data_IF_925627809842
#
_entry.id   IF_925627809842
#
_cell.length_a   1.000
_cell.length_b   1.000
_cell.length_c   1.000
_cell.angle_alpha   90.00
_cell.angle_beta   90.00
_cell.angle_gamma   90.00
#
_symmetry.space_group_name_H-M   'P 1'
#
loop_
_entity.id
_entity.type
_entity.pdbx_description
1 polymer ?
#
# COMPACT_ATOMS: atom_id res chain seq x y z
N UNK A 1 -36.73 6.45 10.03
CA UNK A 1 -35.56 6.07 10.11
C UNK A 1 -34.72 7.39 10.42
N UNK A 2 -33.69 7.04 12.01
CA UNK A 2 -33.04 8.58 11.83
C UNK A 2 -31.22 8.23 10.82
N UNK A 3 -31.13 9.18 10.15
CA UNK A 3 -29.99 9.67 9.33
C UNK A 3 -28.67 8.50 9.75
N UNK A 4 -28.48 8.54 10.38
CA UNK A 4 -27.38 7.81 11.62
C UNK A 4 -27.95 6.66 11.64
N UNK A 5 -28.92 5.77 11.09
CA UNK A 5 -29.35 4.09 11.04
C UNK A 5 -29.24 4.10 9.81
N UNK A 6 -29.75 4.73 8.65
CA UNK A 6 -29.46 4.47 7.64
C UNK A 6 -28.07 4.35 7.31
N UNK A 7 -27.14 6.02 7.39
CA UNK A 7 -25.96 5.36 7.33
C UNK A 7 -25.05 4.39 7.61
N UNK A 8 -25.60 3.87 8.69
CA UNK A 8 -25.06 2.59 9.02
C UNK A 8 -25.46 1.09 8.83
N UNK A 9 -26.57 1.54 8.67
CA UNK A 9 -26.81 -0.12 7.26
C UNK A 9 -26.55 0.11 5.68
N UNK A 10 -25.92 1.28 5.84
CA UNK A 10 -25.94 1.30 4.51
C UNK A 10 -24.05 0.93 4.62
N UNK A 11 -23.65 1.19 5.07
CA UNK A 11 -22.12 0.69 5.26
C UNK A 11 -22.05 -0.51 5.88
N UNK A 12 -22.60 -1.26 6.88
CA UNK A 12 -22.33 -2.59 7.14
C UNK A 12 -23.28 -3.69 5.79
N UNK A 13 -24.29 -3.07 4.86
CA UNK A 13 -24.40 -3.75 3.58
C UNK A 13 -23.43 -3.36 2.80
N UNK A 14 -22.65 -1.99 2.76
CA UNK A 14 -21.47 -2.29 1.58
C UNK A 14 -20.46 -3.61 2.65
N UNK A 15 -19.70 -3.55 3.56
CA UNK A 15 -18.83 -4.16 3.45
C UNK A 15 -19.64 -6.05 3.94
N UNK A 16 -21.06 -6.13 3.90
CA UNK A 16 -21.29 -7.46 3.91
C UNK A 16 -21.19 -7.87 2.28
N UNK A 17 -21.42 -7.36 1.80
CA UNK A 17 -21.20 -7.73 0.15
C UNK A 17 -19.85 -7.94 -0.08
N UNK A 18 -19.16 -6.99 -0.17
CA UNK A 18 -18.02 -7.43 -0.38
C UNK A 18 -17.17 -8.42 0.67
N UNK A 19 -17.48 -8.65 2.10
CA UNK A 19 -16.54 -9.81 2.67
C UNK A 19 -17.65 -11.48 2.21
N UNK A 20 -18.73 -11.15 2.05
CA UNK A 20 -19.61 -12.66 1.63
C UNK A 20 -19.11 -12.59 -0.52
N UNK A 21 -18.20 -11.85 -0.84
CA UNK A 21 -17.96 -12.03 -2.26
C UNK A 21 -19.30 -11.78 -3.34
N UNK A 22 -20.25 -10.93 -2.48
CA UNK A 22 -21.38 -10.93 -3.67
C UNK A 22 -21.38 -9.52 -4.33
N UNK A 23 -20.30 -8.95 -4.29
CA UNK A 23 -20.45 -7.85 -5.22
C UNK A 23 -18.74 -7.36 -4.88
N UNK A 24 -18.44 -6.85 -6.60
CA UNK A 24 -16.91 -6.54 -5.96
C UNK A 24 -16.66 -5.06 -5.39
N UNK A 25 -15.95 -4.44 -4.83
CA UNK A 25 -15.75 -2.98 -4.34
C UNK A 25 -16.42 -1.78 -4.96
N UNK A 26 -15.74 -2.30 -6.44
CA UNK A 26 -16.14 -0.79 -7.24
C UNK A 26 -17.42 -0.74 -7.39
N UNK A 27 -18.05 -2.40 -7.59
CA UNK A 27 -19.69 -1.84 -7.98
C UNK A 27 -20.34 -1.82 -7.02
N UNK A 28 -20.12 -2.17 -5.83
CA UNK A 28 -20.79 -1.86 -4.51
C UNK A 28 -20.58 -0.73 -3.45
N UNK A 29 -19.74 0.62 -4.18
CA UNK A 29 -19.29 1.69 -4.08
C UNK A 29 -20.43 2.56 -4.91
N UNK A 30 -20.81 2.31 -5.66
CA UNK A 30 -21.51 2.90 -6.75
C UNK A 30 -23.12 2.33 -6.38
N UNK A 31 -23.49 1.27 -5.94
CA UNK A 31 -24.94 0.58 -5.98
C UNK A 31 -25.53 1.02 -4.85
N UNK A 32 -24.59 0.74 -3.76
CA UNK A 32 -24.98 0.42 -2.03
C UNK A 32 -25.37 2.01 -1.85
N UNK A 33 -24.53 3.37 -1.84
CA UNK A 33 -24.73 4.25 -1.45
C UNK A 33 -26.19 4.91 -2.01
N UNK A 34 -26.11 4.79 -3.16
CA UNK A 34 -26.77 5.26 -4.18
C UNK A 34 -28.70 4.63 -4.32
N UNK A 35 -28.41 3.65 -3.52
CA UNK A 35 -29.99 2.76 -3.33
C UNK A 35 -29.77 3.23 -1.71
N UNK A 36 -29.06 3.45 -0.79
CA UNK A 36 -29.44 3.92 0.46
C UNK A 36 -29.70 5.47 0.39
N UNK A 37 -28.83 6.47 -0.36
CA UNK A 37 -29.58 7.91 -0.57
C UNK A 37 -30.65 7.40 -1.01
N UNK A 38 -31.76 7.05 -2.34
CA UNK A 38 -32.80 7.01 -2.80
C UNK A 38 -34.04 6.99 -1.29
N UNK A 39 -33.44 5.71 -0.89
CA UNK A 39 -34.61 4.99 -0.04
C UNK A 39 -34.73 6.36 1.58
N UNK A 40 -33.57 6.90 1.37
CA UNK A 40 -33.27 8.45 2.52
C UNK A 40 -34.21 9.29 1.99
N UNK A 41 -34.49 9.82 0.92
CA UNK A 41 -35.54 10.45 0.19
C UNK A 41 -34.57 11.65 -0.43
N UNK A 42 -33.28 11.28 -0.54
CA UNK A 42 -32.54 11.98 -1.41
C UNK A 42 -32.41 11.73 -3.36
N UNK A 43 -33.93 12.25 -3.88
CA UNK A 43 -33.99 12.31 -5.24
C UNK A 43 -33.32 13.36 -5.66
N UNK A 44 -33.40 14.76 -4.97
CA UNK A 44 -33.21 16.07 -5.80
C UNK A 44 -31.50 16.04 -5.25
N UNK A 45 -30.91 16.35 -6.26
CA UNK A 45 -28.88 16.75 -6.01
C UNK A 45 -28.65 15.42 -5.64
N UNK A 46 -29.18 14.97 -5.89
CA UNK A 46 -27.91 13.34 -6.09
C UNK A 46 -27.03 13.34 -6.76
N UNK A 47 -27.18 13.23 -7.87
CA UNK A 47 -26.38 13.59 -8.93
C UNK A 47 -25.38 14.48 -8.53
N UNK A 48 -25.63 16.12 -7.97
CA UNK A 48 -24.30 16.82 -8.00
C UNK A 48 -23.91 16.17 -6.64
N UNK A 49 -24.30 15.61 -5.38
CA UNK A 49 -23.58 15.01 -4.69
C UNK A 49 -22.41 14.06 -5.13
N UNK A 50 -22.80 13.06 -6.68
CA UNK A 50 -21.90 11.97 -6.81
C UNK A 50 -20.93 12.77 -8.00
N UNK A 51 -21.19 13.73 -8.60
CA UNK A 51 -20.22 14.72 -9.18
C UNK A 51 -18.96 15.54 -8.81
N UNK A 52 -19.59 15.83 -7.22
CA UNK A 52 -18.92 16.80 -6.31
C UNK A 52 -18.32 15.74 -5.96
N UNK A 53 -18.01 14.51 -5.64
CA UNK A 53 -16.95 13.46 -5.27
C UNK A 53 -16.40 12.77 -6.11
N UNK A 54 -16.70 12.89 -7.58
CA UNK A 54 -15.56 12.63 -8.30
C UNK A 54 -14.90 13.68 -8.51
N UNK A 55 -15.40 15.03 -9.24
CA UNK A 55 -14.50 16.04 -9.05
C UNK A 55 -13.31 16.21 -8.11
N UNK A 56 -13.95 15.72 -6.51
CA UNK A 56 -12.72 16.02 -5.24
C UNK A 56 -11.87 15.00 -5.58
N UNK A 57 -11.67 13.86 -5.95
CA UNK A 57 -10.81 12.53 -6.26
C UNK A 57 -10.67 12.34 -7.34
N UNK A 58 -10.53 13.25 -8.70
CA UNK A 58 -10.26 13.08 -9.93
C UNK A 58 -8.42 13.55 -9.88
N UNK A 59 -7.87 14.26 -9.06
CA UNK A 59 -6.55 14.56 -8.78
C UNK A 59 -5.63 13.23 -8.30
N UNK A 60 -6.44 12.18 -7.23
CA UNK A 60 -5.92 10.96 -7.15
C UNK A 60 -5.76 10.16 -7.77
N UNK A 61 -7.35 9.91 -8.89
CA UNK A 61 -7.51 9.25 -9.79
C UNK A 61 -6.06 9.27 -11.07
N UNK A 62 -5.90 10.75 -11.29
CA UNK A 62 -4.94 10.74 -12.30
C UNK A 62 -3.68 10.59 -11.40
N UNK A 63 -2.92 10.53 -10.75
CA UNK A 63 -1.87 10.40 -9.54
C UNK A 63 -1.54 9.23 -9.90
N UNK A 64 -2.33 8.49 -9.58
CA UNK A 64 -2.55 6.72 -9.82
C UNK A 64 -2.58 5.99 -10.85
N UNK A 65 -3.19 6.67 -11.65
CA UNK A 65 -3.04 6.40 -13.28
C UNK A 65 -1.50 6.42 -13.71
N UNK A 66 -1.27 7.53 -13.11
CA UNK A 66 0.57 7.84 -14.38
C UNK A 66 1.72 7.26 -12.93
N UNK A 67 1.25 7.05 -11.97
CA UNK A 67 2.19 6.38 -11.10
C UNK A 67 2.60 4.98 -11.81
N UNK A 68 1.10 4.33 -11.42
CA UNK A 68 0.87 2.95 -11.91
C UNK A 68 2.04 2.69 -13.19
N UNK A 69 1.45 3.46 -14.01
CA UNK A 69 2.06 3.25 -15.26
C UNK A 69 3.58 4.16 -15.33
N UNK A 70 4.12 5.06 -14.72
CA UNK A 70 5.47 4.97 -14.50
C UNK A 70 6.71 4.07 -13.57
N UNK A 71 6.10 3.97 -12.93
CA UNK A 71 6.81 2.56 -11.81
C UNK A 71 6.37 1.18 -12.76
N UNK A 72 5.49 1.13 -13.25
CA UNK A 72 5.47 -0.34 -13.84
C UNK A 72 6.40 -0.50 -15.45
N UNK A 73 6.37 1.01 -15.84
CA UNK A 73 7.38 1.23 -17.36
C UNK A 73 9.37 1.10 -16.76
N UNK A 74 9.12 1.25 -15.54
CA UNK A 74 10.68 1.90 -14.62
C UNK A 74 10.43 0.57 -14.80
N UNK A 75 10.23 -0.83 -14.51
CA UNK A 75 9.91 -2.34 -14.19
C UNK A 75 10.39 -2.88 -15.38
N UNK A 76 9.63 -2.34 -16.16
CA UNK A 76 9.86 -3.27 -17.96
C UNK A 76 11.38 -2.68 -18.30
N UNK A 77 11.72 -1.70 -17.99
CA UNK A 77 13.11 -1.24 -18.43
C UNK A 77 14.40 -1.54 -17.93
N UNK A 78 14.35 -2.95 -16.48
CA UNK A 78 14.84 -3.95 -16.36
C UNK A 78 15.25 -3.12 -15.20
N UNK A 79 14.75 -1.82 -14.51
CA UNK A 79 15.30 -0.84 -13.92
C UNK A 79 16.36 -1.52 -12.49
N UNK A 80 15.45 -2.59 -12.19
CA UNK A 80 16.41 -3.20 -10.70
C UNK A 80 16.77 -4.86 -11.31
N UNK A 81 17.50 -4.77 -12.25
CA UNK A 81 18.12 -5.85 -12.40
C UNK A 81 19.84 -5.80 -12.36
N UNK A 82 20.51 -4.22 -12.07
CA UNK A 82 21.65 -4.53 -12.06
C UNK A 82 21.77 -4.81 -10.62
N UNK A 83 20.88 -4.14 -9.86
CA UNK A 83 20.62 -4.15 -8.26
C UNK A 83 20.49 -5.20 -7.89
N UNK A 84 19.68 -6.73 -8.19
CA UNK A 84 19.53 -7.78 -8.37
C UNK A 84 20.96 -8.72 -8.78
N UNK A 85 21.51 -8.62 -9.30
CA UNK A 85 22.69 -9.07 -9.61
C UNK A 85 23.74 -8.72 -8.63
N UNK A 86 23.82 -7.24 -8.79
CA UNK A 86 24.57 -6.86 -7.09
C UNK A 86 24.43 -7.29 -6.04
N UNK A 87 23.34 -7.39 -5.61
CA UNK A 87 22.94 -8.03 -4.50
C UNK A 87 23.27 -9.28 -4.29
N UNK A 88 23.32 -10.62 -5.02
CA UNK A 88 23.24 -11.76 -5.48
C UNK A 88 25.04 -11.77 -5.27
N UNK A 89 25.86 -10.95 -5.55
CA UNK A 89 26.85 -10.99 -5.79
C UNK A 89 27.73 -10.43 -4.29
N UNK A 90 27.25 -9.71 -3.49
CA UNK A 90 27.44 -9.60 -2.66
C UNK A 90 27.19 -10.02 -0.98
N UNK A 91 25.90 -11.27 -1.45
CA UNK A 91 25.95 -11.80 -0.72
C UNK A 91 26.59 -13.51 -0.52
N UNK A 92 27.62 -13.19 -1.05
CA UNK A 92 28.56 -14.57 -0.48
C UNK A 92 28.49 -15.43 0.24
N UNK A 93 27.24 -15.96 -0.05
CA UNK A 93 26.97 -17.66 0.51
C UNK A 93 26.59 -17.32 2.17
N UNK A 94 26.60 -16.32 2.70
CA UNK A 94 26.54 -15.73 4.22
C UNK A 94 24.74 -15.89 4.48
N UNK A 95 24.20 -16.34 5.10
CA UNK A 95 22.32 -16.61 5.32
C UNK A 95 21.85 -15.24 5.71
N UNK A 96 23.09 -14.48 6.84
CA UNK A 96 22.72 -13.22 7.47
C UNK A 96 22.24 -11.90 6.35
N UNK A 97 23.77 -12.00 5.20
CA UNK A 97 23.42 -11.18 3.81
C UNK A 97 22.18 -11.87 3.23
N UNK A 98 22.39 -12.72 2.91
CA UNK A 98 20.70 -13.34 2.15
C UNK A 98 19.57 -12.69 2.87
N UNK A 99 19.08 -12.35 4.06
CA UNK A 99 18.34 -12.15 4.94
C UNK A 99 18.22 -10.58 4.48
N UNK A 100 18.97 -9.65 4.97
CA UNK A 100 19.27 -8.27 4.45
C UNK A 100 19.28 -8.11 2.98
N UNK A 101 19.55 -8.70 2.10
CA UNK A 101 19.32 -8.46 0.87
C UNK A 101 18.15 -8.57 -0.02
N UNK A 102 17.29 -9.92 1.16
CA UNK A 102 15.58 -10.04 0.85
C UNK A 102 14.77 -8.80 1.46
N UNK A 103 15.15 -7.83 2.26
CA UNK A 103 14.93 -6.54 2.67
C UNK A 103 14.84 -5.33 2.07
N UNK A 104 15.89 -5.79 1.59
CA UNK A 104 16.55 -3.99 0.97
C UNK A 104 15.77 -4.51 -0.63
N UNK A 105 16.40 -5.56 -1.27
CA UNK A 105 15.36 -6.07 -2.99
C UNK A 105 14.00 -5.42 -2.69
N UNK A 106 12.96 -5.76 -1.57
CA UNK A 106 12.04 -5.81 -1.44
C UNK A 106 11.28 -4.39 -1.52
N UNK A 107 12.60 -3.80 -0.37
CA UNK A 107 11.73 -2.72 -0.23
C UNK A 107 11.65 -1.37 -1.50
N UNK A 108 13.16 -2.05 -2.29
CA UNK A 108 13.16 -1.01 -3.35
C UNK A 108 12.25 -1.72 -5.18
N UNK A 109 11.84 -2.56 -4.63
CA UNK A 109 11.14 -3.41 -5.92
C UNK A 109 9.54 -2.58 -5.82
N UNK A 110 9.14 -2.94 -3.94
CA UNK A 110 7.90 -2.09 -3.88
C UNK A 110 7.75 -0.95 -4.21
N UNK A 111 8.37 0.11 -4.69
CA UNK A 111 8.22 1.17 -4.80
C UNK A 111 7.37 1.46 -6.05
N UNK A 112 6.98 0.17 -6.80
CA UNK A 112 5.91 -0.05 -7.91
C UNK A 112 4.79 0.44 -7.50
N UNK A 113 4.39 -0.04 -5.96
CA UNK A 113 2.99 -0.21 -5.46
C UNK A 113 2.41 -1.26 -6.09
N UNK A 114 2.92 -2.44 -6.72
CA UNK A 114 2.08 -3.32 -6.63
C UNK A 114 3.05 -5.11 -5.97
N UNK A 115 2.08 -4.97 -4.84
CA UNK A 115 2.43 -6.29 -3.52
C UNK A 115 2.76 -7.55 -4.94
N UNK A 116 1.78 -8.41 -6.20
CA UNK A 116 2.37 -9.07 -6.70
C UNK A 116 3.09 -9.19 -7.80
N UNK A 117 4.09 -8.44 -8.02
CA UNK A 117 5.11 -7.93 -8.75
C UNK A 117 6.23 -7.74 -8.09
N UNK A 118 6.42 -6.58 -7.27
CA UNK A 118 7.07 -7.01 -5.74
C UNK A 118 7.81 -8.89 -5.48
N UNK A 119 6.22 -9.33 -5.20
CA UNK A 119 7.25 -10.75 -4.34
C UNK A 119 7.39 -11.72 -5.79
N UNK A 120 6.99 -11.60 -6.64
CA UNK A 120 7.11 -12.31 -7.97
C UNK A 120 8.82 -12.51 -8.44
N UNK A 121 9.31 -11.11 -8.60
CA UNK A 121 10.59 -10.36 -8.60
C UNK A 121 11.52 -11.13 -7.73
N UNK A 122 11.13 -10.63 -6.08
CA UNK A 122 11.75 -11.36 -5.31
C UNK A 122 11.85 -12.54 -4.35
N UNK A 123 10.99 -13.55 -5.06
CA UNK A 123 11.25 -14.37 -4.92
C UNK A 123 11.78 -14.92 -5.92
N UNK A 124 11.51 -15.16 -7.29
CA UNK A 124 12.32 -15.26 -8.13
C UNK A 124 14.05 -14.90 -8.26
N UNK A 125 14.16 -13.77 -7.50
CA UNK A 125 16.34 -13.62 -6.66
C UNK A 125 16.37 -14.05 -5.58
N UNK A 126 15.85 -14.49 -4.64
CA UNK A 126 15.85 -15.09 -3.02
C UNK A 126 15.86 -16.04 -3.21
N UNK A 127 14.46 -16.85 -3.50
CA UNK A 127 13.89 -18.40 -3.02
C UNK A 127 15.06 -19.00 -3.30
N UNK A 128 15.54 -19.56 -4.70
CA UNK A 128 16.89 -20.56 -4.91
C UNK A 128 17.72 -20.45 -3.73
N UNK A 129 18.04 -18.91 -3.84
CA UNK A 129 19.34 -19.04 -2.24
C UNK A 129 19.14 -19.73 -1.23
N UNK A 130 17.80 -19.60 -0.74
CA UNK A 130 17.46 -20.31 0.55
C UNK A 130 16.84 -21.38 0.00
N UNK A 131 16.50 -22.02 -0.87
CA UNK A 131 16.77 -23.55 -1.03
C UNK A 131 17.99 -24.32 -1.29
N UNK A 132 18.57 -23.34 -1.84
CA UNK A 132 20.45 -24.03 -1.96
C UNK A 132 21.02 -24.02 -0.38
N UNK A 133 20.99 -23.20 0.52
CA UNK A 133 21.34 -23.77 1.58
C UNK A 133 20.37 -23.58 2.70
N UNK A 134 19.46 -24.39 2.10
CA UNK A 134 18.65 -24.92 3.07
C UNK A 134 17.88 -23.86 4.28
N UNK A 135 17.93 -23.06 4.36
CA UNK A 135 17.05 -21.81 5.02
C UNK A 135 15.77 -21.77 5.05
N UNK A 136 15.13 -21.21 6.09
CA UNK A 136 13.87 -21.59 6.91
C UNK A 136 13.06 -20.04 5.60
N UNK A 137 12.10 -21.09 4.92
CA UNK A 137 11.57 -19.69 4.34
C UNK A 137 10.49 -19.37 4.94
N UNK A 138 9.98 -19.58 6.17
CA UNK A 138 9.19 -18.67 6.47
C UNK A 138 9.68 -17.56 7.28
N UNK A 139 11.13 -17.12 7.50
CA UNK A 139 11.91 -15.84 7.22
C UNK A 139 11.68 -15.00 6.17
N UNK A 140 12.16 -15.54 4.83
CA UNK A 140 11.74 -14.88 3.59
C UNK A 140 10.42 -14.16 3.36
N UNK A 141 9.81 -15.00 3.30
CA UNK A 141 8.15 -14.40 3.38
C UNK A 141 7.64 -13.39 4.33
N UNK A 142 8.02 -13.52 5.73
CA UNK A 142 7.58 -12.82 6.90
C UNK A 142 8.14 -11.36 6.50
N UNK A 143 9.84 -11.08 6.07
CA UNK A 143 10.61 -10.64 5.96
C UNK A 143 9.99 -9.98 4.41
N UNK A 144 9.77 -10.09 3.33
CA UNK A 144 9.44 -9.55 2.33
C UNK A 144 7.40 -9.32 2.09
N UNK A 145 6.74 -9.61 3.08
CA UNK A 145 5.46 -9.49 3.77
C UNK A 145 5.27 -8.28 4.13
N UNK A 146 6.12 -8.18 5.50
CA UNK A 146 6.29 -7.11 6.31
C UNK A 146 6.60 -5.79 5.65
N UNK A 147 7.86 -5.99 4.83
CA UNK A 147 8.63 -5.22 4.22
C UNK A 147 7.28 -4.45 2.96
N UNK A 148 7.01 -5.22 2.38
CA UNK A 148 5.90 -4.90 1.75
C UNK A 148 4.79 -3.92 2.00
N UNK A 149 4.24 -4.76 3.55
CA UNK A 149 3.19 -3.68 4.25
C UNK A 149 3.87 -1.90 4.84
N UNK A 150 5.18 -2.03 5.00
CA UNK A 150 5.46 -0.80 5.33
C UNK A 150 5.55 0.43 3.46
N UNK A 151 6.05 -0.44 2.78
CA UNK A 151 6.15 0.14 1.52
C UNK A 151 4.93 0.52 0.51
N UNK A 152 3.86 0.15 1.37
CA UNK A 152 2.15 0.26 1.21
C UNK A 152 1.91 1.09 1.14
N UNK A 153 2.56 2.31 2.25
CA UNK A 153 2.16 3.85 3.00
C UNK A 153 2.91 4.65 2.02
N UNK A 154 3.33 4.62 0.41
CA UNK A 154 3.94 5.36 -0.81
C UNK A 154 2.82 5.91 -0.98
N UNK A 155 2.64 7.24 -1.26
CA UNK A 155 1.31 7.82 -1.95
C UNK A 155 0.87 7.16 -2.64
N UNK A 156 1.50 6.74 -3.86
CA UNK A 156 0.61 5.85 -4.59
C UNK A 156 0.29 4.35 -4.49
N UNK A 157 0.56 4.15 -2.81
CA UNK A 157 0.34 2.56 -2.38
C UNK A 157 -1.14 2.74 -2.10
N UNK A 158 -1.72 1.22 -2.44
CA UNK A 158 -2.67 0.86 -2.19
C UNK A 158 -4.08 1.95 -0.95
N UNK A 159 -3.68 1.54 -0.32
CA UNK A 159 -4.11 1.91 1.84
C UNK A 159 -3.65 3.60 1.43
N UNK A 160 -2.84 4.05 1.51
CA UNK A 160 -2.52 5.73 1.11
C UNK A 160 -3.95 6.22 0.20
N UNK A 161 -3.88 5.90 -1.06
CA UNK A 161 -4.50 6.10 -1.85
C UNK A 161 -6.32 6.28 -0.88
N UNK A 162 -6.50 5.28 -0.77
CA UNK A 162 -8.07 5.11 -0.11
C UNK A 162 -7.94 5.81 1.13
N UNK A 163 -7.53 6.10 1.72
CA UNK A 163 -7.44 6.77 2.94
C UNK A 163 -7.39 8.33 2.72
N UNK A 164 -6.48 9.11 1.67
CA UNK A 164 -7.13 9.95 0.81
C UNK A 164 -8.43 10.33 0.23
N UNK A 165 -8.44 9.10 -0.33
CA UNK A 165 -9.90 9.01 -0.80
C UNK A 165 -11.24 9.79 -0.35
N UNK A 166 -10.81 8.38 0.70
CA UNK A 166 -12.06 8.47 1.91
C UNK A 166 -11.94 9.80 2.51
N UNK A 167 -11.07 10.61 2.76
CA UNK A 167 -11.20 11.75 3.52
C UNK A 167 -10.98 12.94 2.88
N UNK A 168 -11.02 13.25 1.33
CA UNK A 168 -10.72 13.68 0.25
C UNK A 168 -9.47 14.79 0.23
N UNK A 169 -8.46 13.88 1.25
CA UNK A 169 -6.77 14.42 1.55
C UNK A 169 -5.84 14.50 0.76
N UNK A 170 -4.92 15.39 0.27
CA UNK A 170 -4.19 15.46 -0.74
C UNK A 170 -3.29 14.24 -0.09
N UNK A 171 -2.81 13.12 -1.15
CA UNK A 171 -1.73 11.93 -0.94
C UNK A 171 -0.75 12.29 -0.27
N UNK A 172 -0.03 13.39 -1.27
CA UNK A 172 1.69 13.63 -0.81
C UNK A 172 1.58 14.15 0.49
N UNK A 173 0.50 15.40 1.19
CA UNK A 173 0.30 16.01 2.25
C UNK A 173 0.78 14.52 3.36
N UNK A 174 -0.40 14.28 3.07
CA UNK A 174 -0.27 12.73 3.88
C UNK A 174 0.40 11.46 4.02
N UNK A 175 1.39 11.69 3.01
CA UNK A 175 2.84 10.53 3.14
C UNK A 175 3.94 10.73 3.77
N UNK A 176 4.51 12.65 3.42
CA UNK A 176 5.59 13.20 3.66
C UNK A 176 5.77 12.73 5.43
N UNK A 177 4.90 12.85 5.94
CA UNK A 177 5.11 12.83 7.77
C UNK A 177 5.13 11.85 8.20
N UNK A 178 5.05 10.52 7.21
CA UNK A 178 4.97 9.06 7.74
C UNK A 178 6.53 8.60 7.21
N UNK A 179 7.38 9.15 6.55
CA UNK A 179 9.09 9.11 5.95
C UNK A 179 9.11 8.54 7.48
N UNK A 180 9.56 9.18 8.12
CA UNK A 180 10.47 8.93 9.24
C UNK A 180 9.55 7.74 9.98
N UNK A 181 8.71 7.32 10.23
CA UNK A 181 7.70 6.04 10.77
C UNK A 181 8.06 5.16 9.90
N UNK A 182 8.19 5.07 8.61
CA UNK A 182 8.61 3.71 7.44
C UNK A 182 10.14 3.45 7.70
N UNK A 183 11.32 4.57 7.67
CA UNK A 183 12.46 4.74 7.67
C UNK A 183 12.72 3.51 8.75
N UNK A 184 11.80 3.63 10.23
CA UNK A 184 12.14 2.96 11.46
C UNK A 184 11.92 1.66 11.17
N UNK A 185 10.52 1.44 10.77
CA UNK A 185 9.93 0.32 9.89
C UNK A 185 10.82 -0.70 9.51
N UNK A 186 11.51 -0.13 7.88
CA UNK A 186 12.71 -0.52 7.39
C UNK A 186 13.60 -1.07 8.48
N UNK A 187 13.89 0.07 9.36
CA UNK A 187 15.30 -0.66 10.26
C UNK A 187 15.23 -1.50 10.64
N UNK A 188 13.96 -1.51 11.50
CA UNK A 188 13.19 -2.99 12.35
C UNK A 188 13.53 -4.29 11.61
N UNK A 189 12.91 -3.89 10.26
CA UNK A 189 13.08 -4.91 9.29
C UNK A 189 14.44 -5.36 8.91
N UNK A 190 15.86 -4.58 9.06
CA UNK A 190 17.01 -5.12 8.98
C UNK A 190 17.61 -5.88 10.29
N UNK A 191 17.18 -5.06 11.48
CA UNK A 191 17.33 -5.87 12.47
C UNK A 191 16.78 -6.97 12.73
N UNK A 192 15.51 -7.36 12.44
CA UNK A 192 14.65 -8.37 12.48
C UNK A 192 15.58 -9.69 11.40
N UNK A 193 16.52 -9.30 10.03
CA UNK A 193 16.64 -9.95 9.21
C UNK A 193 18.32 -10.45 10.21
N UNK A 194 19.29 -9.23 10.45
CA UNK A 194 20.10 -9.37 11.40
C UNK A 194 19.58 -10.51 12.32
N UNK A 195 18.94 -10.76 13.46
CA UNK A 195 18.41 -11.55 14.30
C UNK A 195 17.90 -12.67 13.70
N UNK A 196 17.07 -13.23 12.51
CA UNK A 196 16.59 -14.26 11.80
C UNK A 196 18.41 -15.08 11.22
N UNK A 197 19.11 -14.07 10.76
CA UNK A 197 20.29 -14.45 10.12
C UNK A 197 21.43 -14.93 11.10
N UNK A 198 21.53 -14.47 12.25
CA UNK A 198 22.35 -15.10 13.40
C UNK A 198 21.92 -16.36 13.85
N UNK A 199 20.48 -16.69 13.71
CA UNK A 199 20.04 -17.91 13.96
C UNK A 199 20.56 -18.79 13.10
N UNK A 200 20.18 -18.38 11.60
CA UNK A 200 20.45 -19.30 10.75
C UNK A 200 22.34 -19.47 10.60
N UNK A 201 22.64 -18.93 10.69
CA UNK A 201 24.57 -18.92 10.40
C UNK A 201 24.72 -19.50 11.68
N UNK A 202 24.02 -19.78 12.81
CA UNK A 202 24.41 -20.97 13.57
C UNK A 202 24.19 -22.09 13.16
N UNK A 203 23.03 -22.53 12.91
CA UNK A 203 22.37 -23.38 11.92
C UNK A 203 23.41 -23.99 10.97
N UNK A 204 23.62 -23.44 9.69
CA UNK A 204 23.95 -23.68 8.97
C UNK A 204 25.47 -23.49 8.41
N UNK A 205 26.17 -22.43 9.26
CA UNK A 205 27.52 -21.98 9.19
C UNK A 205 27.56 -20.98 7.68
N UNK A 206 28.71 -20.25 7.79
CA UNK A 206 29.24 -20.27 6.12
C UNK A 206 29.57 -20.99 5.07
N UNK A 207 28.77 -20.83 4.19
CA UNK A 207 29.00 -21.81 2.67
C UNK A 207 29.46 -20.42 1.50
N UNK A 208 30.66 -21.28 1.11
CA UNK A 208 31.30 -20.64 0.20
C UNK A 208 30.07 -21.04 -0.85
N UNK A 209 29.66 -20.09 -1.85
CA UNK A 209 29.12 -19.94 -3.34
C UNK A 209 30.04 -20.35 -4.49
N UNK A 210 29.72 -21.22 -5.12
CA UNK A 210 30.46 -21.82 -6.42
C UNK A 210 30.25 -20.41 -7.30
N UNK A 211 31.38 -20.16 -8.21
CA UNK A 211 31.00 -18.60 -8.44
C UNK A 211 30.19 -18.56 -10.00
N UNK A 212 28.87 -19.30 -10.13
CA UNK A 212 28.09 -19.67 -11.33
C UNK A 212 26.61 -19.56 -10.63
N UNK A 213 26.29 -18.11 -10.40
CA UNK A 213 24.91 -18.26 -10.61
C UNK A 213 25.03 -17.09 -11.80
N UNK A 214 24.93 -17.16 -12.99
CA UNK A 214 24.80 -16.56 -13.99
C UNK A 214 23.77 -15.75 -13.81
N UNK A 215 23.95 -14.33 -13.81
CA UNK A 215 23.01 -12.73 -13.64
C UNK A 215 21.94 -12.89 -14.68
N UNK A 216 22.07 -13.31 -15.89
CA UNK A 216 20.91 -13.55 -17.22
C UNK A 216 20.13 -15.07 -16.67
N UNK A 217 20.33 -15.77 -15.69
CA UNK A 217 19.09 -16.75 -14.99
C UNK A 217 18.17 -16.12 -14.31
N UNK A 218 18.34 -15.04 -13.76
CA UNK A 218 17.73 -13.56 -12.79
C UNK A 218 16.61 -12.72 -13.31
N UNK A 219 16.69 -12.60 -14.34
CA UNK A 219 16.00 -11.87 -15.03
C UNK A 219 14.75 -11.55 -15.12
N UNK A 220 14.77 -10.22 -14.21
CA UNK A 220 13.37 -9.98 -13.46
C UNK A 220 12.08 -9.42 -14.38
N UNK A 221 12.76 -8.99 -15.55
CA UNK A 221 11.12 -8.25 -16.33
C UNK A 221 10.72 -9.62 -17.23
N UNK A 222 9.28 -9.66 -17.13
CA UNK A 222 8.03 -10.33 -17.46
C UNK A 222 8.50 -9.76 -19.50
N UNK A 223 8.79 -9.40 -19.93
CA UNK A 223 9.17 -8.55 -21.14
C UNK A 223 10.29 -7.97 -21.40
N UNK A 224 11.19 -9.44 -22.13
CA UNK A 224 12.82 -9.17 -22.61
C UNK A 224 12.92 -8.24 -23.51
N UNK A 225 12.15 -8.00 -24.23
CA UNK A 225 12.01 -6.87 -25.25
C UNK A 225 11.87 -5.36 -25.08
N UNK A 226 11.02 -5.11 -23.75
CA UNK A 226 11.14 -4.10 -23.16
C UNK A 226 11.96 -3.40 -22.42
N UNK A 227 13.36 -4.11 -22.35
CA UNK A 227 14.37 -3.92 -21.23
C UNK A 227 14.95 -2.78 -22.17
N UNK A 228 15.83 -1.51 -21.18
CA UNK A 228 16.37 -0.97 -22.09
C UNK A 228 18.10 -0.58 -20.99
N UNK A 229 18.83 -1.48 -21.20
CA UNK A 229 20.00 -1.57 -19.73
C UNK A 229 20.72 -0.77 -20.28
N UNK A 230 21.06 0.23 -21.59
CA UNK A 230 21.88 1.56 -22.08
C UNK A 230 21.09 2.86 -21.31
N UNK A 231 19.61 2.81 -20.64
CA UNK A 231 18.77 3.70 -20.19
C UNK A 231 19.10 3.63 -18.45
N UNK A 232 19.52 2.61 -17.64
CA UNK A 232 19.48 2.38 -16.10
C UNK A 232 19.79 3.05 -15.94
N UNK A 233 20.57 4.09 -15.77
CA UNK A 233 21.32 5.37 -14.98
C UNK A 233 20.38 6.34 -15.24
N UNK A 234 19.92 6.28 -16.25
CA UNK A 234 18.67 7.83 -16.67
C UNK A 234 17.65 7.23 -15.54
N UNK A 235 16.98 6.21 -15.93
CA UNK A 235 15.90 5.46 -15.67
C UNK A 235 16.04 6.07 -13.65
N UNK A 236 16.98 5.72 -13.24
CA UNK A 236 17.69 6.07 -11.67
C UNK A 236 17.52 7.09 -11.61
N UNK A 237 17.93 8.10 -11.92
CA UNK A 237 18.17 9.11 -11.90
C UNK A 237 16.90 10.16 -11.84
N UNK A 238 16.08 9.42 -13.18
CA UNK A 238 14.51 10.09 -12.91
C UNK A 238 13.75 9.45 -11.92
N UNK A 239 13.89 8.81 -11.25
CA UNK A 239 12.92 7.67 -10.50
C UNK A 239 13.81 8.87 -8.85
N UNK A 240 15.03 8.56 -8.44
CA UNK A 240 15.44 9.71 -7.47
C UNK A 240 14.93 11.28 -7.84
N UNK A 241 15.13 11.92 -8.81
CA UNK A 241 13.92 13.00 -8.69
C UNK A 241 13.21 13.37 -8.76
N UNK A 242 11.94 12.46 -9.00
CA UNK A 242 11.01 12.29 -8.66
C UNK A 242 10.53 12.07 -6.79
N UNK A 243 10.88 11.31 -6.41
CA UNK A 243 10.76 11.17 -5.09
C UNK A 243 11.38 12.17 -4.20
N UNK A 244 12.64 13.33 -4.72
CA UNK A 244 13.30 14.63 -4.46
C UNK A 244 12.01 15.64 -4.55
N UNK A 245 11.57 15.50 -5.73
CA UNK A 245 10.58 16.64 -6.28
C UNK A 245 9.32 16.43 -5.23
N UNK A 246 8.96 15.30 -4.98
CA UNK A 246 7.85 14.83 -3.79
C UNK A 246 7.90 15.32 -2.88
N UNK A 247 8.99 15.26 -2.50
CA UNK A 247 9.59 15.61 -0.98
C UNK A 247 9.67 17.23 -0.68
N UNK A 248 9.98 17.54 -1.73
CA UNK A 248 9.71 19.42 -1.71
C UNK A 248 9.23 19.51 -2.29
N UNK A 249 7.89 19.02 -2.46
CA UNK A 249 6.63 19.79 -2.82
C UNK A 249 6.60 20.81 -3.93
N UNK A 250 7.61 20.55 -4.77
CA UNK A 250 7.88 21.45 -6.42
C UNK A 250 6.43 21.51 -6.95
N UNK A 251 5.69 20.42 -7.26
CA UNK A 251 4.69 20.37 -8.32
C UNK A 251 3.87 19.28 -7.37
N UNK A 252 2.34 20.09 -7.98
CA UNK A 252 1.02 19.21 -7.47
C UNK A 252 1.46 17.07 -7.99
N UNK A 253 1.42 16.29 -6.92
CA UNK A 253 1.85 15.15 -7.11
C UNK A 253 1.66 14.32 -8.47
N UNK A 254 0.06 14.50 -9.06
CA UNK A 254 -0.50 14.07 -9.96
C UNK A 254 -0.12 14.59 -11.29
N UNK A 255 0.76 16.00 -11.30
CA UNK A 255 1.27 16.43 -12.76
C UNK A 255 2.89 15.93 -12.41
N UNK A 256 3.69 16.05 -11.27
CA UNK A 256 5.01 15.38 -11.26
C UNK A 256 4.81 13.87 -11.98
N UNK A 257 4.06 12.93 -11.73
CA UNK A 257 3.84 11.87 -12.09
C UNK A 257 3.59 11.78 -13.22
N UNK A 258 2.51 12.73 -14.32
CA UNK A 258 2.29 12.78 -15.51
C UNK A 258 3.80 13.20 -15.78
N UNK A 259 4.73 14.02 -15.51
CA UNK A 259 5.84 14.26 -16.34
C UNK A 259 6.74 13.20 -16.10
N UNK A 260 6.89 12.76 -15.37
CA UNK A 260 8.23 11.42 -15.20
C UNK A 260 6.72 10.76 -15.99
N UNK A 261 6.18 9.79 -16.08
CA UNK A 261 5.72 9.10 -17.18
C UNK A 261 5.90 9.72 -18.22
N UNK A 262 6.03 10.72 -18.98
CA UNK A 262 5.95 11.13 -20.38
C UNK A 262 7.51 10.95 -20.84
N UNK A 263 8.35 11.85 -19.69
CA UNK A 263 10.06 11.34 -19.97
C UNK A 263 10.05 10.24 -19.83
N UNK A 264 9.52 9.62 -19.22
CA UNK A 264 9.86 7.80 -19.32
C UNK A 264 9.34 7.17 -20.38
N UNK A 265 8.51 8.19 -20.96
CA UNK A 265 7.85 7.03 -21.98
C UNK A 265 8.95 7.54 -23.57
N UNK A 266 9.31 8.65 -23.73
CA UNK A 266 10.01 9.59 -24.71
C UNK A 266 11.56 8.98 -24.98
N UNK A 267 11.67 8.95 -23.85
CA UNK A 267 13.04 8.16 -23.36
C UNK A 267 13.54 6.83 -23.75
N UNK A 268 12.55 6.21 -23.30
CA UNK A 268 13.17 4.36 -23.10
C UNK A 268 12.32 3.95 -24.51
N UNK A 269 11.18 4.71 -25.35
CA UNK A 269 10.45 3.92 -26.17
C UNK A 269 10.23 4.97 -27.04
N UNK A 270 10.95 5.40 -28.24
CA UNK A 270 10.36 6.90 -28.57
C UNK A 270 9.85 6.32 -29.74
N UNK A 271 9.17 5.23 -30.08
CA UNK A 271 8.34 4.86 -31.07
C UNK A 271 6.80 4.92 -30.51
N UNK A 272 5.93 5.40 -31.17
CA UNK A 272 4.48 5.46 -31.00
C UNK A 272 4.14 3.90 -30.99
N UNK A 273 4.35 2.93 -31.38
CA UNK A 273 4.07 1.48 -31.38
C UNK A 273 3.99 0.87 -30.19
N UNK A 274 6.06 0.85 -29.47
CA UNK A 274 6.13 0.56 -28.77
C UNK A 274 5.40 1.45 -27.14
N UNK A 275 5.11 2.35 -27.05
CA UNK A 275 4.48 3.07 -26.36
C UNK A 275 2.81 3.07 -25.83
N UNK A 276 1.81 2.24 -27.26
CA UNK A 276 0.69 1.93 -27.16
C UNK A 276 1.16 0.36 -26.27
N UNK A 277 2.03 -0.21 -26.60
CA UNK A 277 2.46 -1.48 -26.68
C UNK A 277 2.27 -1.48 -24.78
N UNK A 278 3.38 -0.45 -24.18
CA UNK A 278 3.26 -0.50 -22.68
C UNK A 278 2.51 0.17 -21.97
N UNK A 279 1.90 1.05 -22.72
CA UNK A 279 0.30 1.23 -22.20
C UNK A 279 -0.43 0.12 -22.17
N UNK A 280 -1.08 -0.45 -22.86
CA UNK A 280 -1.77 -1.19 -22.75
C UNK A 280 -1.05 -2.81 -22.15
N UNK A 281 -0.38 -3.32 -22.11
CA UNK A 281 0.54 -4.42 -21.18
C UNK A 281 -0.40 -4.15 -19.37
N UNK A 282 -0.15 -2.81 -19.33
CA UNK A 282 -0.68 -2.30 -17.56
C UNK A 282 -1.72 -1.23 -17.42
N UNK A 283 -2.43 -1.64 -18.69
CA UNK A 283 -3.77 -1.07 -18.37
C UNK A 283 -4.67 -1.89 -17.37
N UNK A 284 -4.66 -2.99 -17.36
CA UNK A 284 -5.81 -3.64 -16.54
C UNK A 284 -5.53 -3.65 -15.33
N UNK A 285 -4.15 -3.34 -14.63
CA UNK A 285 -3.69 -2.69 -13.47
C UNK A 285 -4.42 -1.13 -13.41
N UNK A 286 -4.32 -0.55 -14.08
CA UNK A 286 -4.63 1.11 -14.04
C UNK A 286 -6.55 0.95 -13.85
N UNK A 287 -6.36 0.46 -14.89
CA UNK A 287 -8.51 0.08 -14.92
C UNK A 287 -9.12 -0.11 -13.79
N UNK A 288 -8.33 -1.33 -12.66
CA UNK A 288 -8.37 -1.84 -11.52
C UNK A 288 -8.29 -0.99 -10.41
N UNK A 289 -7.29 -0.23 -10.22
CA UNK A 289 -7.44 0.89 -9.47
C UNK A 289 -7.66 1.89 -9.65
N UNK A 290 -7.91 2.68 -10.73
CA UNK A 290 -8.48 4.22 -10.85
C UNK A 290 -10.02 3.94 -10.85
N UNK A 291 -10.40 2.91 -11.46
CA UNK A 291 -11.81 2.39 -11.06
C UNK A 291 -12.61 2.74 -10.33
N UNK A 292 -11.80 1.73 -8.93
CA UNK A 292 -11.93 1.78 -7.72
C UNK A 292 -12.30 3.15 -6.64
N UNK A 293 -10.57 4.31 -7.25
CA UNK A 293 -11.13 5.58 -6.58
C UNK A 293 -12.51 6.24 -7.16
N UNK A 294 -12.83 6.09 -8.40
CA UNK A 294 -13.72 6.85 -8.99
C UNK A 294 -15.21 6.21 -8.41
N UNK A 295 -15.35 4.96 -8.54
CA UNK A 295 -16.17 4.93 -7.79
C UNK A 295 -16.05 4.91 -6.35
N UNK A 296 -15.31 4.99 -5.50
CA UNK A 296 -15.29 5.78 -3.96
C UNK A 296 -15.30 6.95 -3.97
N UNK A 297 -15.55 7.61 -4.85
CA UNK A 297 -15.90 9.37 -5.31
C UNK A 297 -17.83 9.16 -5.07
N UNK A 298 -18.07 8.45 -5.88
CA UNK A 298 -19.87 8.18 -5.91
C UNK A 298 -19.83 8.16 -3.93
N UNK A 299 -19.22 7.30 -3.76
CA UNK A 299 -19.62 7.25 -2.10
C UNK A 299 -19.14 7.96 -1.50
N UNK A 300 -18.09 8.36 -1.47
CA UNK A 300 -17.96 9.68 -0.25
C UNK A 300 -18.54 10.82 -0.62
N UNK A 301 -18.95 11.19 -1.91
CA UNK A 301 -19.87 12.15 -2.31
C UNK A 301 -21.58 12.42 -1.74
N UNK A 302 -21.90 11.16 -1.78
CA UNK A 302 -23.28 10.87 -1.68
C UNK A 302 -22.97 10.41 0.20
N UNK A 303 -22.28 10.08 0.68
CA UNK A 303 -21.86 10.06 2.34
C UNK A 303 -21.84 11.22 2.68
N UNK A 304 -21.05 12.43 2.28
CA UNK A 304 -20.81 13.64 2.79
C UNK A 304 -22.11 14.12 2.34
N UNK A 305 -22.53 14.43 1.50
CA UNK A 305 -23.28 15.22 0.25
C UNK A 305 -25.02 15.10 1.49
N UNK A 306 -25.65 14.06 1.85
CA UNK A 306 -26.36 13.22 3.09
C UNK A 306 -25.87 13.88 4.27
N UNK A 307 -25.31 13.83 4.75
CA UNK A 307 -24.94 14.63 6.13
C UNK A 307 -25.22 13.33 7.20
N UNK A 308 -25.20 11.73 6.05
CA UNK A 308 -24.78 10.44 7.05
C UNK A 308 -23.23 10.32 7.74
N UNK A 309 -21.88 11.33 7.51
CA UNK A 309 -21.03 10.77 8.12
C UNK A 309 -21.32 11.53 9.57
N UNK A 310 -21.86 13.01 9.13
CA UNK A 310 -21.60 13.50 10.86
C UNK A 310 -23.00 12.96 11.41
N UNK A 311 -24.08 12.51 11.15
CA UNK A 311 -25.16 12.25 12.18
C UNK A 311 -24.11 10.53 12.58
N UNK A 312 -23.65 9.93 11.88
CA UNK A 312 -23.18 8.31 12.50
C UNK A 312 -22.02 8.89 13.42
N UNK A 313 -21.41 9.41 13.21
CA UNK A 313 -20.30 10.55 13.76
C UNK A 313 -20.85 10.66 15.33
N UNK A 314 -21.65 11.26 15.07
CA UNK A 314 -22.26 11.65 17.33
C UNK A 314 -22.75 11.06 17.59
N UNK A 315 -23.30 9.74 16.88
CA UNK A 315 -23.48 8.06 17.86
C UNK A 315 -22.53 7.62 18.51
N UNK A 316 -21.14 7.28 17.60
CA UNK A 316 -20.03 7.19 17.32
C UNK A 316 -19.34 8.37 18.99
N UNK A 317 -19.45 9.07 18.79
CA UNK A 317 -19.31 10.20 20.15
C UNK A 317 -19.37 10.18 21.40
N UNK A 318 -21.16 9.31 21.53
CA UNK A 318 -21.84 9.75 22.01
C UNK A 318 -21.31 8.26 22.79
N UNK A 319 -20.78 7.08 22.74
CA UNK A 319 -20.28 5.84 23.07
C UNK A 319 -18.90 5.93 23.51
N UNK A 320 -18.18 6.94 23.09
CA UNK A 320 -16.81 7.19 23.13
C UNK A 320 -16.83 7.74 24.36
N UNK A 321 -15.83 6.93 25.28
CA UNK A 321 -15.92 7.65 26.80
C UNK A 321 -15.09 9.21 26.62
N UNK A 322 -15.21 10.36 27.16
CA UNK A 322 -14.67 11.69 26.91
C UNK A 322 -13.13 11.85 27.31
N UNK A 323 -12.74 10.87 28.14
CA UNK A 323 -11.33 10.32 28.34
C UNK A 323 -10.40 9.79 27.34
N UNK A 324 -11.09 9.47 26.30
CA UNK A 324 -10.49 8.57 25.70
C UNK A 324 -10.43 9.48 24.17
N UNK A 325 -11.31 10.60 24.10
CA UNK A 325 -11.41 11.79 22.99
C UNK A 325 -10.43 12.37 22.43
N UNK A 326 -9.11 12.56 23.07
CA UNK A 326 -7.81 13.44 22.83
C UNK A 326 -6.86 12.02 22.21
N UNK A 327 -7.20 10.82 22.79
CA UNK A 327 -6.69 9.65 22.09
C UNK A 327 -7.14 9.03 20.78
N UNK A 328 -7.50 10.03 19.74
CA UNK A 328 -8.17 8.95 18.76
C UNK A 328 -7.55 8.62 17.91
N UNK A 329 -6.39 9.23 17.83
CA UNK A 329 -5.37 9.08 16.77
C UNK A 329 -4.68 7.76 17.26
N UNK A 330 -3.77 7.77 18.38
CA UNK A 330 -3.04 6.71 18.31
C UNK A 330 -4.85 5.30 18.72
N UNK A 331 -5.59 5.10 18.95
CA UNK A 331 -6.71 4.59 19.33
C UNK A 331 -6.76 4.14 17.69
N UNK A 332 -6.80 5.08 16.82
CA UNK A 332 -7.05 4.53 15.51
C UNK A 332 -6.05 3.47 14.95
N UNK A 333 -4.91 4.35 15.04
CA UNK A 333 -3.52 3.56 15.12
C UNK A 333 -3.40 1.47 15.36
N UNK A 334 -4.29 1.58 16.79
CA UNK A 334 -3.92 0.63 17.02
C UNK A 334 -5.02 -0.49 16.51
N UNK A 335 -6.34 0.70 16.03
CA UNK A 335 -7.43 -0.41 15.43
C UNK A 335 -7.24 -0.47 13.99
N UNK A 336 -5.91 0.20 13.60
CA UNK A 336 -6.24 -0.10 12.40
C UNK A 336 -5.28 -1.73 12.01
N UNK A 337 -5.01 -2.04 12.94
CA UNK A 337 -4.20 -3.57 13.09
C UNK A 337 -5.08 -4.63 12.78
N UNK A 338 -6.54 -4.97 14.18
CA UNK A 338 -6.93 -6.02 13.54
C UNK A 338 -8.28 -5.68 12.53
N UNK A 339 -8.47 -4.05 12.79
CA UNK A 339 -9.31 -3.69 11.25
C UNK A 339 -8.99 -4.07 10.26
N UNK A 340 -7.84 -3.77 9.58
CA UNK A 340 -7.46 -4.00 8.70
C UNK A 340 -7.25 -5.41 8.27
N UNK A 341 -6.88 -6.51 9.36
CA UNK A 341 -6.93 -8.17 9.15
C UNK A 341 -8.01 -8.50 8.77
N UNK A 342 -9.04 -8.04 9.73
CA UNK A 342 -10.36 -8.83 9.84
C UNK A 342 -11.69 -8.54 8.83
N UNK A 343 -11.52 -7.45 8.06
CA UNK A 343 -11.63 -6.90 7.41
C UNK A 343 -11.03 -6.21 5.93
N UNK A 344 -11.28 -5.89 4.82
CA UNK A 344 -10.84 -5.31 3.79
C UNK A 344 -10.54 -4.20 3.44
N UNK A 345 -9.47 -3.75 2.83
CA UNK A 345 -8.96 -2.48 2.62
C UNK A 345 -9.91 -1.30 2.52
N UNK A 346 -10.97 -1.96 1.43
CA UNK A 346 -12.14 -1.07 0.84
C UNK A 346 -12.91 -0.66 2.00
N UNK A 347 -13.29 -1.69 2.54
CA UNK A 347 -14.02 -1.83 3.73
C UNK A 347 -13.91 -1.08 4.99
N UNK A 348 -12.42 -1.12 5.40
CA UNK A 348 -11.72 -0.11 6.35
C UNK A 348 -11.86 1.29 6.02
N UNK A 349 -11.52 1.71 4.89
CA UNK A 349 -11.07 3.17 4.38
C UNK A 349 -12.08 4.17 3.79
N UNK A 350 -13.10 2.71 3.36
CA UNK A 350 -14.26 4.00 3.45
C UNK A 350 -15.48 3.45 3.71
N UNK A 351 -15.72 2.88 5.04
CA UNK A 351 -16.55 2.52 5.64
C UNK A 351 -16.15 2.95 6.68
N UNK A 352 -15.09 2.91 7.28
CA UNK A 352 -15.04 3.28 8.66
C UNK A 352 -14.31 4.50 8.85
N UNK A 353 -13.13 4.58 8.25
CA UNK A 353 -12.33 5.52 8.29
C UNK A 353 -12.74 7.26 8.60
N UNK A 354 -14.05 7.26 7.74
CA UNK A 354 -14.50 8.70 7.73
C UNK A 354 -15.33 8.83 8.76
N UNK A 355 -15.90 7.88 9.76
CA UNK A 355 -16.62 7.85 10.90
C UNK A 355 -15.66 8.01 12.03
N UNK A 356 -14.49 7.21 12.12
CA UNK A 356 -13.45 7.45 12.78
C UNK A 356 -12.89 9.22 12.57
N UNK A 357 -12.63 9.94 11.82
CA UNK A 357 -11.91 10.96 11.49
C UNK A 357 -12.84 12.20 11.91
N UNK A 358 -13.96 11.79 11.76
CA UNK A 358 -15.15 13.10 12.27
C UNK A 358 -15.17 13.00 13.49
N UNK A 359 -15.67 11.91 14.05
CA UNK A 359 -15.47 11.66 15.61
C UNK A 359 -14.32 12.00 16.39
N UNK A 360 -13.26 12.10 15.54
CA UNK A 360 -11.10 12.35 15.98
C UNK A 360 -12.05 14.27 15.86
N UNK A 361 -12.75 14.69 14.65
CA UNK A 361 -12.58 15.87 14.89
C UNK A 361 -13.42 16.84 16.13
N UNK A 362 -14.47 16.18 16.43
CA UNK A 362 -15.03 16.60 17.63
C UNK A 362 -14.31 16.44 18.96
N UNK A 363 -13.06 15.97 19.11
CA UNK A 363 -12.29 15.70 20.33
C UNK A 363 -11.07 16.75 19.56
N UNK A 364 -11.14 17.93 18.56
CA UNK A 364 -9.82 18.47 18.01
C UNK A 364 -8.43 17.48 17.44
N UNK A 365 -8.70 16.37 17.32
CA UNK A 365 -7.88 15.75 16.32
C UNK A 365 -8.61 15.62 14.92
N UNK A 366 -7.20 16.19 13.49
CA UNK A 366 -7.60 16.30 12.60
C UNK A 366 -7.84 15.10 12.01
N UNK A 367 -8.62 15.60 10.61
CA UNK A 367 -9.30 14.31 9.93
C UNK A 367 -7.36 13.84 9.41
N UNK A 368 -6.65 14.58 8.91
CA UNK A 368 -5.28 14.15 8.36
C UNK A 368 -4.33 13.11 9.41
N UNK A 369 -4.69 13.33 10.62
CA UNK A 369 -3.96 12.77 11.83
C UNK A 369 -4.64 11.50 12.19
N UNK A 370 -5.88 11.50 11.33
CA UNK A 370 -6.52 9.75 11.73
C UNK A 370 -5.87 9.24 10.65
N UNK A 371 -6.07 9.93 9.65
CA UNK A 371 -5.94 9.30 8.64
C UNK A 371 -4.52 8.60 8.23
N UNK A 372 -3.32 9.32 8.75
CA UNK A 372 -2.11 8.78 9.26
C UNK A 372 -2.17 7.80 10.64
N UNK A 373 -2.45 8.33 11.30
CA UNK A 373 -2.25 6.87 12.18
C UNK A 373 -3.34 5.27 11.70
N UNK A 374 -4.43 5.53 10.93
CA UNK A 374 -4.87 4.58 10.32
C UNK A 374 -3.82 3.40 9.54
N UNK A 375 -2.99 4.36 8.65
CA UNK A 375 -2.08 3.39 7.67
C UNK A 375 -0.73 2.74 8.52
N UNK A 376 -0.90 2.87 10.00
CA UNK A 376 0.23 2.35 10.76
C UNK A 376 0.06 0.49 10.81
N UNK A 377 -1.36 0.24 10.46
CA UNK A 377 -1.64 -1.44 10.54
C UNK A 377 -1.38 -2.10 9.14
N UNK A 378 -0.75 -1.48 8.30
CA UNK A 378 -0.79 -2.42 6.76
C UNK A 378 0.12 -3.40 6.84
N UNK A 379 1.60 -3.79 7.94
CA UNK A 379 2.25 -4.58 7.69
C UNK A 379 1.25 -5.77 8.37
N UNK A 380 0.43 -5.92 9.31
CA UNK A 380 -0.17 -6.94 9.79
C UNK A 380 -1.75 -6.99 8.57
N UNK A 381 -1.94 -5.95 8.04
CA UNK A 381 -2.93 -6.40 7.14
C UNK A 381 -2.37 -7.34 5.78
N UNK A 382 -1.53 -7.48 5.29
CA UNK A 382 -1.19 -8.17 4.55
C UNK A 382 -0.72 -9.51 5.16
N UNK A 383 -1.52 -9.79 6.70
CA UNK A 383 -1.49 -11.19 7.02
C UNK A 383 -2.78 -11.05 6.54
N UNK A 384 -4.21 -10.38 6.25
CA UNK A 384 -5.35 -10.91 6.23
C UNK A 384 -5.10 -11.62 4.90
N UNK A 385 -6.18 -13.05 5.43
CA UNK A 385 -6.69 -14.37 4.36
C UNK A 385 -7.45 -13.32 3.14
N UNK A 386 -7.73 -11.80 3.08
CA UNK A 386 -8.66 -11.37 2.40
C UNK A 386 -7.79 -11.02 1.12
N UNK A 387 -6.26 -10.82 1.27
CA UNK A 387 -5.00 -10.47 0.83
C UNK A 387 -4.49 -11.04 -0.54
N UNK A 388 -4.99 -11.45 -1.80
CA UNK A 388 -4.51 -12.14 -2.83
C UNK A 388 -3.18 -12.56 -3.19
N UNK A 389 -2.48 -11.07 -3.22
CA UNK A 389 -1.24 -11.63 -2.89
C UNK A 389 -0.54 -12.04 -1.72
N UNK A 390 -0.52 -12.20 -0.56
CA UNK A 390 -0.52 -13.11 0.22
C UNK A 390 -0.08 -14.14 0.08
N UNK A 391 -1.47 -14.93 -0.67
CA UNK A 391 -1.64 -16.30 -0.88
C UNK A 391 -0.73 -16.87 -2.17
N UNK A 392 -0.39 -15.60 -2.78
CA UNK A 392 0.55 -15.93 -4.25
C UNK A 392 2.37 -16.39 -3.64
N UNK A 393 2.62 -15.18 -2.82
CA UNK A 393 3.85 -15.06 -1.92
C UNK A 393 4.18 -16.28 -1.02
N UNK A 394 2.72 -16.99 -0.43
CA UNK A 394 3.20 -18.22 0.60
C UNK A 394 3.09 -19.10 -0.43
N UNK A 395 2.44 -19.42 -1.96
CA UNK A 395 2.83 -20.57 -3.17
C UNK A 395 3.70 -20.93 -3.71
N UNK A 396 4.31 -19.54 -4.09
CA UNK A 396 5.80 -19.45 -4.62
C UNK A 396 7.00 -20.25 -3.27
N UNK A 397 6.83 -19.57 -2.33
CA UNK A 397 7.41 -20.24 -0.98
C UNK A 397 7.40 -21.99 -1.01
N UNK A 398 6.26 -22.35 -1.62
CA UNK A 398 6.15 -23.67 -0.70
C UNK A 398 5.71 -23.41 0.32
N UNK A 399 4.72 -23.00 1.57
CA UNK A 399 4.73 -22.41 2.68
C UNK A 399 3.40 -22.50 3.12
N UNK A 400 2.50 -23.63 4.51
CA UNK A 400 1.39 -22.86 4.71
C UNK A 400 1.17 -21.81 4.95
N UNK A 401 -0.55 -21.12 4.71
CA UNK A 401 -0.39 -19.96 5.08
C UNK A 401 -0.68 -19.82 6.67
N UNK A 402 -1.19 -20.61 7.57
CA UNK A 402 -1.42 -20.66 8.58
C UNK A 402 -0.08 -20.49 9.69
N UNK A 403 0.73 -21.43 8.92
CA UNK A 403 2.49 -21.14 9.58
C UNK A 403 2.94 -20.08 9.64
N UNK A 404 2.92 -19.41 7.99
CA UNK A 404 3.07 -17.98 7.74
C UNK A 404 2.31 -17.61 8.70
N UNK A 405 1.18 -17.16 8.94
CA UNK A 405 0.21 -15.95 9.68
C UNK A 405 0.99 -16.41 10.87
N UNK A 406 1.21 -17.72 11.71
CA UNK A 406 1.68 -17.56 13.15
C UNK A 406 2.67 -17.20 13.43
N UNK A 407 3.95 -17.21 12.34
CA UNK A 407 5.43 -16.87 12.34
C UNK A 407 4.89 -15.51 12.74
N UNK A 408 4.84 -14.83 11.18
CA UNK A 408 4.49 -13.46 11.04
C UNK A 408 4.23 -12.54 11.80
N UNK A 409 2.80 -12.86 12.24
CA UNK A 409 2.18 -12.20 13.01
C UNK A 409 2.78 -10.78 14.55
N UNK A 410 3.60 -11.59 14.52
CA UNK A 410 4.53 -11.19 15.97
C UNK A 410 5.40 -9.78 15.51
N UNK A 411 6.31 -10.47 14.39
CA UNK A 411 6.94 -9.60 13.82
C UNK A 411 6.04 -7.74 13.07
N UNK A 412 4.98 -8.39 12.32
CA UNK A 412 4.40 -7.50 11.88
C UNK A 412 3.47 -6.65 12.66
N UNK A 413 3.17 -6.79 14.26
CA UNK A 413 2.55 -6.12 14.77
C UNK A 413 3.61 -5.48 15.56
N UNK A 414 4.88 -5.85 16.03
CA UNK A 414 6.27 -4.90 17.01
C UNK A 414 6.52 -3.90 15.21
N UNK A 415 6.57 -4.40 13.46
CA UNK A 415 6.66 -3.34 13.05
C UNK A 415 5.82 -2.34 13.19
N UNK A 416 4.46 -2.37 12.94
CA UNK A 416 3.64 -1.64 13.22
C UNK A 416 3.18 -0.65 14.59
N UNK A 417 3.60 -0.55 15.18
CA UNK A 417 4.12 -0.64 16.61
C UNK A 417 5.58 0.45 17.11
N UNK A 418 6.36 -0.06 16.03
CA UNK A 418 7.82 1.18 16.01
C UNK A 418 7.19 1.67 14.74
N UNK A 419 6.80 1.65 14.24
CA UNK A 419 5.98 3.51 13.04
C UNK A 419 4.84 3.97 13.55
N UNK A 420 4.37 3.74 14.62
CA UNK A 420 3.44 4.50 15.57
C UNK A 420 3.57 4.92 16.83
N UNK A 421 5.13 4.49 17.57
CA UNK A 421 6.05 5.29 18.22
C UNK A 421 6.57 6.13 17.48
N UNK A 422 7.07 5.91 16.32
CA UNK A 422 8.22 7.21 15.84
C UNK A 422 7.17 7.95 15.19
N UNK A 423 5.80 7.61 14.10
CA UNK A 423 4.94 8.57 14.16
C UNK A 423 4.75 9.38 14.94
N UNK A 424 4.25 9.07 16.48
CA UNK A 424 3.34 9.92 17.23
C UNK A 424 5.06 10.95 17.86
N UNK A 425 6.14 10.50 17.66
CA UNK A 425 7.28 10.88 18.54
C UNK A 425 7.87 12.34 17.46
N UNK A 426 7.53 11.89 15.99
CA UNK A 426 7.82 13.03 14.91
C UNK A 426 6.55 13.87 14.45
N UNK A 427 5.39 13.68 15.27
CA UNK A 427 4.07 14.62 15.13
C UNK A 427 3.50 14.38 14.03
N UNK A 428 3.80 12.86 12.96
CA UNK A 428 3.20 12.63 12.20
C UNK A 428 1.19 12.84 12.55
N UNK A 429 1.20 12.51 13.58
CA UNK A 429 -0.04 12.41 14.06
C UNK A 429 -0.01 12.16 15.71
N UNK A 430 -0.58 13.46 16.58
CA UNK A 430 -0.72 13.67 17.94
C UNK A 430 -1.10 12.39 18.73
N UNK A 431 0.29 12.29 19.64
CA UNK A 431 -0.29 11.01 21.08
C UNK A 431 -1.46 11.59 21.63
N UNK A 432 -1.79 13.03 22.00
CA UNK A 432 -3.07 13.59 22.40
C UNK A 432 -3.64 14.91 21.83
N UNK A 433 -4.78 14.89 20.82
CA UNK A 433 -5.73 15.70 20.31
C UNK A 433 -6.01 16.97 20.69
#
# INVERSE_FOLDING_TARGET
MSLALIGFLMVATFMTLIMTKRMTPLVALIVVPTLFALLAGFHAGLGDMMIDGLKKLAPTGVMLLFAILFFSTMTDTGLFDPLVGKLIRLVHGDPMRILIGSVVLCALVSLDGDGSTTYIITMAAMLPLYKRFDMNRLHLVCLLMVTSGVMNLTPWGGPTARAASALKLDPATLFVPLIPGMIAGLAFLILLAIHFGRKERRRIGKVELPAVLDAADLAVSQWPEARRPKLIWFNAVLVIALLVLLVWGVLPLPILMMLAFAIAMIANYPDTKSQKERIAAHAGNVLAVVGLIFAAGIFTGILSGTGMVEAMSKEVVGVIPPFLGPYMAPITALLSLPGTFFISNDAFYFGMLPILAEAGAHYGVEPMAIARASLMGQPVHLLSPLVPSTYLLVSLAGVDLADHQRFALVPAALCCLVMTVVGMLVLAFPFVG
#
